data_IF_800397950794
#
_entry.id   IF_800397950794
#
_cell.length_a   1.000
_cell.length_b   1.000
_cell.length_c   1.000
_cell.angle_alpha   90.00
_cell.angle_beta   90.00
_cell.angle_gamma   90.00
#
_symmetry.space_group_name_H-M   'P 1'
#
loop_
_entity.id
_entity.type
_entity.pdbx_description
1 polymer ?
#
# COMPACT_ATOMS: atom_id res chain seq x y z
N UNK A 1 -14.34 -5.26 -2.94
CA UNK A 1 -13.89 -5.49 -1.43
C UNK A 1 -12.56 -5.17 -1.45
N UNK A 2 -12.15 -4.18 -0.28
CA UNK A 2 -11.02 -3.28 -0.06
C UNK A 2 -10.61 -3.42 1.27
N UNK A 3 -9.22 -4.54 0.99
CA UNK A 3 -8.92 -5.18 2.44
C UNK A 3 -7.43 -4.42 2.01
N UNK A 4 -7.37 -4.22 3.45
CA UNK A 4 -5.68 -3.96 3.88
C UNK A 4 -5.10 -4.66 4.96
N UNK A 5 -4.45 -6.05 4.61
CA UNK A 5 -3.95 -7.36 5.27
C UNK A 5 -2.34 -6.63 6.17
N UNK A 6 -2.57 -7.18 6.95
CA UNK A 6 -1.10 -6.87 7.56
C UNK A 6 -1.41 -8.47 8.56
N UNK A 7 -0.53 -9.41 8.64
CA UNK A 7 -0.07 -10.66 9.47
C UNK A 7 -1.22 -11.19 9.66
N UNK A 8 -2.44 -11.38 8.73
CA UNK A 8 -3.51 -11.84 8.54
C UNK A 8 -4.54 -11.36 9.47
N UNK A 9 -4.70 -9.60 9.51
CA UNK A 9 -5.44 -8.79 10.39
C UNK A 9 -6.16 -8.30 9.12
N UNK A 10 -7.50 -8.60 9.09
CA UNK A 10 -7.73 -7.84 7.61
C UNK A 10 -8.52 -6.31 8.03
N UNK A 11 -7.85 -5.14 7.70
CA UNK A 11 -8.50 -4.13 7.63
C UNK A 11 -9.47 -3.94 6.60
N UNK A 12 -9.87 -2.71 6.61
CA UNK A 12 -11.19 -2.08 5.50
C UNK A 12 -10.03 -0.86 4.94
N UNK A 13 -10.33 -0.64 3.49
CA UNK A 13 -9.15 0.89 3.03
C UNK A 13 -10.60 1.82 3.00
N UNK A 14 -9.86 2.69 3.28
CA UNK A 14 -10.84 3.97 3.43
C UNK A 14 -10.65 4.46 1.87
N UNK A 15 -11.41 4.04 1.32
CA UNK A 15 -11.41 4.98 -0.50
C UNK A 15 -11.12 6.47 -0.83
N UNK A 16 -11.25 6.65 0.24
CA UNK A 16 -11.93 8.45 0.51
C UNK A 16 -10.57 9.25 0.46
N UNK A 17 -10.06 8.42 1.33
CA UNK A 17 -8.71 9.03 2.18
C UNK A 17 -7.67 8.63 1.16
N UNK A 18 -7.56 7.28 0.66
CA UNK A 18 -6.44 6.88 -0.23
C UNK A 18 -6.43 7.67 -1.66
N UNK A 19 -5.17 7.61 -2.11
CA UNK A 19 -4.75 8.42 -3.30
C UNK A 19 -3.95 7.12 -4.16
N UNK A 20 -3.82 7.68 -5.62
CA UNK A 20 -3.45 7.02 -6.62
C UNK A 20 -3.32 7.74 -7.49
N UNK A 21 -1.73 8.62 -8.19
CA UNK A 21 -1.62 9.55 -9.32
C UNK A 21 -0.48 8.89 -9.50
N UNK A 22 -0.45 9.41 -11.30
CA UNK A 22 0.18 9.62 -12.10
C UNK A 22 0.71 10.44 -12.81
N UNK A 23 2.30 10.71 -12.74
CA UNK A 23 2.27 11.70 -13.41
C UNK A 23 3.54 11.46 -14.27
N UNK A 24 3.28 12.06 -15.85
CA UNK A 24 4.20 11.82 -17.29
C UNK A 24 5.35 12.22 -16.93
N UNK A 25 6.30 11.69 -17.56
CA UNK A 25 7.71 12.52 -17.28
C UNK A 25 8.05 12.79 -18.47
N UNK A 26 9.04 13.99 -18.61
CA UNK A 26 9.40 14.35 -20.55
C UNK A 26 10.03 12.98 -21.24
N UNK A 27 10.92 11.90 -20.76
CA UNK A 27 10.98 11.16 -20.85
C UNK A 27 10.21 10.13 -21.73
N UNK A 28 8.80 10.06 -21.30
CA UNK A 28 7.86 9.18 -21.46
C UNK A 28 7.62 8.20 -20.31
N UNK A 29 8.31 8.33 -19.15
CA UNK A 29 7.75 7.38 -18.28
C UNK A 29 7.14 7.97 -17.40
N UNK A 30 5.89 7.15 -16.61
CA UNK A 30 5.01 7.87 -15.83
C UNK A 30 5.81 7.36 -14.12
N UNK A 31 5.50 7.94 -13.57
CA UNK A 31 5.75 8.27 -11.94
C UNK A 31 4.74 7.73 -11.44
N UNK A 32 4.40 6.93 -10.38
CA UNK A 32 3.40 5.83 -9.69
C UNK A 32 3.23 6.57 -8.05
N UNK A 33 2.18 7.12 -7.54
CA UNK A 33 2.21 7.54 -6.28
C UNK A 33 1.05 7.10 -5.55
N UNK A 34 1.25 5.80 -4.47
CA UNK A 34 0.24 5.59 -3.92
C UNK A 34 0.06 5.76 -2.53
N UNK A 35 -1.19 6.41 -2.22
CA UNK A 35 -1.08 6.32 -0.70
C UNK A 35 -2.74 5.54 -0.46
N UNK A 36 -2.50 4.54 0.41
CA UNK A 36 -3.54 4.04 0.96
C UNK A 36 -3.87 4.06 2.33
N UNK A 37 -4.96 4.68 2.83
CA UNK A 37 -5.38 3.85 4.31
C UNK A 37 -6.20 3.47 5.18
N UNK A 38 -6.10 2.48 5.55
CA UNK A 38 -7.51 1.62 6.59
C UNK A 38 -8.31 3.07 7.19
N UNK A 39 -9.67 2.15 7.18
CA UNK A 39 -10.93 3.13 7.79
C UNK A 39 -10.52 2.95 8.91
N UNK A 40 -10.91 4.17 9.83
CA UNK A 40 -10.27 4.49 11.17
C UNK A 40 -11.50 3.57 12.05
N UNK A 41 -13.24 3.72 11.35
CA UNK A 41 -13.83 2.76 12.69
C UNK A 41 -13.49 1.60 12.97
N UNK A 42 -13.64 0.61 11.75
CA UNK A 42 -13.47 -0.55 11.14
C UNK A 42 -11.93 -0.86 12.25
N UNK A 43 -10.71 0.00 12.24
CA UNK A 43 -9.89 -0.38 13.02
C UNK A 43 -10.11 0.00 14.44
N UNK A 44 -10.72 0.90 14.90
CA UNK A 44 -10.94 1.00 16.25
C UNK A 44 -11.66 -0.13 17.01
N UNK A 45 -12.82 -0.69 15.53
CA UNK A 45 -13.50 -2.23 16.69
C UNK A 45 -12.40 -3.29 16.77
N UNK A 46 -11.70 -3.35 16.03
CA UNK A 46 -10.42 -4.71 15.59
C UNK A 46 -9.64 -4.41 16.53
N UNK A 47 -9.25 -3.28 17.48
CA UNK A 47 -8.35 -2.73 17.79
C UNK A 47 -8.72 -2.66 19.44
N UNK A 48 -10.01 -2.74 20.15
CA UNK A 48 -10.65 -2.16 21.16
C UNK A 48 -10.37 -3.30 22.24
N UNK A 49 -9.82 -4.41 22.35
CA UNK A 49 -9.37 -5.49 23.55
C UNK A 49 -8.48 -5.04 23.14
N UNK A 50 -7.69 -5.15 24.97
CA UNK A 50 -6.20 -5.18 24.93
C UNK A 50 -5.65 -6.58 24.26
N UNK A 51 -6.47 -7.60 24.11
CA UNK A 51 -5.70 -8.33 23.58
C UNK A 51 -5.71 -8.99 22.41
N UNK A 52 -6.87 -7.99 21.61
CA UNK A 52 -6.38 -8.15 19.73
C UNK A 52 -5.11 -7.76 19.40
N UNK A 53 -4.75 -7.92 18.33
CA UNK A 53 -3.47 -8.22 17.50
C UNK A 53 -3.80 -5.99 17.02
N UNK A 54 -2.98 -5.78 17.37
CA UNK A 54 -2.39 -3.94 16.99
C UNK A 54 -2.98 -3.31 17.88
N UNK A 55 -3.64 -3.64 19.41
CA UNK A 55 -4.64 -3.19 20.15
C UNK A 55 -3.47 -2.05 20.71
N UNK A 56 -1.75 -1.84 20.25
CA UNK A 56 -1.34 -0.75 21.31
C UNK A 56 -1.13 0.07 20.15
N UNK A 57 -1.71 0.22 18.96
CA UNK A 57 -1.39 1.18 17.69
C UNK A 57 -2.72 1.94 18.05
N UNK A 58 -2.60 3.32 17.71
CA UNK A 58 -3.44 4.22 17.81
C UNK A 58 -3.80 4.96 16.77
N UNK A 59 -3.52 4.65 15.63
CA UNK A 59 -3.97 5.09 14.46
C UNK A 59 -4.24 3.77 13.79
N UNK A 60 -5.26 3.84 12.45
CA UNK A 60 -5.14 3.02 11.40
C UNK A 60 -3.89 2.90 10.36
N UNK A 61 -3.43 1.66 9.74
CA UNK A 61 -1.91 1.40 9.01
C UNK A 61 -2.22 2.21 7.89
N UNK A 62 -1.22 3.31 7.11
CA UNK A 62 -1.65 3.76 5.91
C UNK A 62 0.18 3.01 5.17
N UNK A 63 -0.10 2.91 3.82
CA UNK A 63 0.71 2.18 3.05
C UNK A 63 1.23 3.55 2.05
N UNK A 64 2.77 3.98 1.53
CA UNK A 64 2.77 4.76 0.71
C UNK A 64 4.09 4.08 -0.11
N UNK A 65 3.90 4.57 -1.19
CA UNK A 65 4.82 4.28 -2.54
C UNK A 65 4.79 5.56 -3.64
N UNK A 66 6.01 6.18 -3.53
CA UNK A 66 6.64 7.08 -3.88
C UNK A 66 7.55 7.06 -4.93
N UNK A 67 7.16 7.69 -6.46
CA UNK A 67 8.51 7.70 -7.27
C UNK A 67 8.64 6.63 -8.02
N UNK A 68 7.62 5.63 -8.25
CA UNK A 68 7.92 4.44 -8.75
C UNK A 68 7.90 4.78 -10.18
N UNK A 69 8.90 4.89 -11.05
CA UNK A 69 8.95 5.00 -12.85
C UNK A 69 8.83 3.68 -13.49
N UNK A 70 7.18 3.60 -14.13
CA UNK A 70 7.26 2.51 -15.06
C UNK A 70 7.46 2.76 -16.78
N UNK A 71 7.96 2.12 -17.43
CA UNK A 71 7.88 2.48 -18.88
C UNK A 71 6.22 2.16 -19.24
N UNK A 72 5.77 2.60 -20.20
CA UNK A 72 4.62 2.17 -21.13
C UNK A 72 3.70 3.66 -21.52
N UNK A 73 2.67 3.92 -22.01
CA UNK A 73 1.74 4.53 -22.56
C UNK A 73 0.74 4.81 -21.29
N UNK A 74 0.28 5.93 -21.47
CA UNK A 74 -0.46 6.55 -20.31
C UNK A 74 -1.72 5.59 -20.10
N UNK A 75 -2.50 5.47 -19.02
CA UNK A 75 -3.42 4.75 -19.07
C UNK A 75 -3.60 3.20 -19.37
N UNK A 76 -1.99 2.60 -19.36
CA UNK A 76 -1.97 1.06 -19.74
C UNK A 76 -1.98 0.44 -19.00
N UNK A 77 -2.44 -0.67 -18.36
CA UNK A 77 -2.71 -1.35 -16.77
C UNK A 77 -1.14 -1.79 -16.71
N UNK A 78 -0.30 -1.61 -14.81
CA UNK A 78 0.73 -2.26 -14.80
C UNK A 78 0.27 -3.62 -13.84
N UNK A 79 1.73 -4.83 -14.05
CA UNK A 79 1.25 -6.09 -13.43
C UNK A 79 2.37 -6.05 -12.96
N UNK A 80 2.16 -7.46 -12.38
CA UNK A 80 3.56 -8.11 -11.45
C UNK A 80 4.94 -7.10 -11.61
N UNK A 81 5.18 -6.30 -11.11
CA UNK A 81 6.23 -4.97 -10.72
C UNK A 81 6.41 -5.30 -9.20
N UNK A 82 8.18 -5.55 -9.79
CA UNK A 82 9.00 -6.16 -8.31
C UNK A 82 9.36 -4.32 -8.23
N UNK A 83 9.35 -4.11 -6.91
CA UNK A 83 9.39 -2.81 -6.59
C UNK A 83 10.41 -2.65 -5.62
N UNK A 84 11.88 -3.30 -6.02
CA UNK A 84 13.01 -3.01 -4.96
C UNK A 84 14.19 -2.71 -5.39
N UNK A 85 15.24 -2.82 -5.15
CA UNK A 85 16.97 -1.89 -5.01
C UNK A 85 16.86 -1.13 -6.61
N UNK A 86 16.18 -1.89 -7.82
CA UNK A 86 16.87 -1.60 -9.04
C UNK A 86 16.05 -0.31 -9.48
N UNK A 87 14.58 0.25 -8.36
CA UNK A 87 14.44 1.64 -8.86
C UNK A 87 14.36 2.25 -7.54
N UNK A 88 15.71 3.31 -7.41
CA UNK A 88 16.64 3.84 -6.59
C UNK A 88 15.89 5.09 -6.26
N UNK A 89 15.20 5.28 -6.80
CA UNK A 89 14.29 6.42 -6.63
C UNK A 89 12.87 6.36 -5.88
N UNK A 90 12.27 5.42 -5.60
CA UNK A 90 11.26 4.65 -5.17
C UNK A 90 11.46 4.72 -3.74
N UNK A 91 10.28 5.59 -3.15
CA UNK A 91 10.67 5.08 -1.59
C UNK A 91 9.22 4.41 -1.20
N UNK A 92 9.23 3.74 -0.20
CA UNK A 92 8.17 2.71 0.21
C UNK A 92 7.83 2.49 1.92
N UNK A 93 6.93 3.12 2.26
CA UNK A 93 6.82 2.43 3.84
C UNK A 93 5.43 2.39 4.02
N UNK A 94 5.29 1.39 5.21
CA UNK A 94 4.10 1.35 5.94
C UNK A 94 3.99 1.94 7.55
N UNK A 95 3.25 3.07 7.37
CA UNK A 95 2.43 3.78 8.73
C UNK A 95 1.78 3.15 9.13
N UNK A 96 2.61 3.14 11.22
CA UNK A 96 1.57 2.51 12.35
C UNK A 96 2.28 3.17 13.19
N UNK A 97 1.78 4.54 13.49
CA UNK A 97 1.97 5.65 14.26
C UNK A 97 3.81 5.43 14.09
N UNK A 98 4.39 4.71 13.49
CA UNK A 98 5.75 5.62 13.04
C UNK A 98 5.77 4.45 11.39
N UNK A 99 7.24 4.98 10.35
CA UNK A 99 7.06 4.29 9.66
C UNK A 99 7.68 2.98 9.63
N UNK A 100 7.18 2.03 9.37
CA UNK A 100 8.27 0.97 9.46
C UNK A 100 8.62 0.59 7.68
N UNK A 101 9.87 -0.02 7.81
CA UNK A 101 10.34 -0.60 6.24
C UNK A 101 9.75 -1.57 5.44
N UNK A 102 9.47 -1.59 4.41
CA UNK A 102 8.84 -2.52 3.35
C UNK A 102 9.68 -3.45 2.44
N UNK A 103 9.43 -4.70 2.43
CA UNK A 103 10.64 -5.22 1.68
C UNK A 103 9.69 -6.63 0.79
N UNK A 104 10.64 -6.87 -0.40
CA UNK A 104 9.93 -7.76 -1.45
C UNK A 104 8.02 -7.24 -1.60
N UNK A 105 8.41 -6.16 -2.13
CA UNK A 105 7.02 -5.37 -2.69
C UNK A 105 6.99 -5.33 -4.34
N UNK A 106 5.49 -5.75 -4.10
CA UNK A 106 5.36 -6.20 -5.89
C UNK A 106 3.86 -5.30 -5.76
N UNK A 107 4.02 -4.44 -7.28
CA UNK A 107 2.65 -4.18 -7.71
C UNK A 107 2.19 -5.05 -8.51
N UNK A 108 1.07 -5.46 -8.03
CA UNK A 108 0.64 -7.15 -8.64
C UNK A 108 -0.46 -6.32 -9.94
N UNK A 109 -1.01 -5.44 -9.77
CA UNK A 109 -1.93 -5.14 -10.16
C UNK A 109 -1.90 -3.52 -10.41
N UNK A 110 -2.04 -2.33 -11.25
CA UNK A 110 -2.90 -1.20 -11.14
C UNK A 110 -2.98 -0.68 -12.46
N UNK A 111 -4.93 -0.98 -12.46
CA UNK A 111 -5.36 -0.79 -13.70
C UNK A 111 -6.58 0.20 -13.70
N UNK A 112 -7.39 0.70 -14.57
CA UNK A 112 -8.35 0.91 -13.90
C UNK A 112 -9.87 0.97 -12.95
N UNK A 113 -10.01 -0.36 -12.65
CA UNK A 113 -10.22 -1.28 -12.12
C UNK A 113 -9.87 -1.78 -10.69
N UNK A 114 -8.73 -1.63 -10.09
CA UNK A 114 -7.85 -2.25 -9.22
C UNK A 114 -6.48 -2.01 -8.89
N UNK A 115 -6.19 -1.61 -7.76
CA UNK A 115 -4.97 -1.95 -7.15
C UNK A 115 -5.32 -2.87 -6.24
N UNK A 116 -3.80 -3.59 -6.28
CA UNK A 116 -3.09 -5.12 -5.63
C UNK A 116 -1.75 -4.72 -5.63
N UNK A 117 -1.17 -4.92 -4.04
CA UNK A 117 -0.15 -4.42 -3.76
C UNK A 117 0.28 -5.96 -2.60
N UNK A 118 1.40 -6.44 -2.91
CA UNK A 118 1.91 -7.44 -1.90
C UNK A 118 3.57 -6.80 -1.63
N UNK A 119 3.25 -7.29 -0.34
CA UNK A 119 4.86 -7.39 0.32
C UNK A 119 4.87 -7.14 1.69
N UNK A 120 6.01 -7.34 2.39
CA UNK A 120 6.68 -7.72 4.06
C UNK A 120 6.51 -6.27 4.56
N UNK A 121 6.39 -6.53 6.07
CA UNK A 121 6.77 -5.48 6.66
C UNK A 121 7.50 -5.66 8.04
N UNK A 122 8.21 -5.34 8.29
CA UNK A 122 9.01 -5.12 9.34
C UNK A 122 8.84 -4.69 10.89
N UNK A 123 8.30 -4.99 11.92
CA UNK A 123 8.05 -4.58 13.27
C UNK A 123 8.71 -5.03 14.22
N UNK A 124 9.74 -4.28 14.73
CA UNK A 124 10.71 -5.06 15.68
C UNK A 124 11.31 -6.06 15.27
N UNK A 125 12.26 -6.16 14.50
CA UNK A 125 12.48 -7.21 13.80
C UNK A 125 11.88 -8.57 13.47
N UNK A 126 10.54 -8.52 13.30
CA UNK A 126 9.37 -9.31 12.53
C UNK A 126 8.92 -9.06 11.45
N UNK A 127 9.39 -9.77 10.56
CA UNK A 127 8.77 -9.52 9.02
C UNK A 127 7.27 -10.53 8.79
N UNK A 128 6.34 -9.20 8.97
CA UNK A 128 4.91 -9.68 8.38
C UNK A 128 4.48 -9.57 7.17
N UNK A 129 3.97 -10.33 6.56
CA UNK A 129 3.00 -10.06 4.83
C UNK A 129 2.01 -9.12 4.89
N UNK A 130 2.13 -8.04 4.05
CA UNK A 130 1.15 -7.54 4.03
C UNK A 130 0.92 -7.55 2.35
N UNK A 131 -1.06 -7.30 2.78
CA UNK A 131 -1.31 -6.74 0.96
C UNK A 131 -2.51 -6.32 1.37
N UNK A 132 -2.60 -5.24 -0.01
CA UNK A 132 -3.75 -4.41 -0.34
C UNK A 132 -4.46 -4.88 -1.66
N UNK A 133 -5.95 -4.96 -1.63
CA UNK A 133 -6.44 -5.35 -3.14
C UNK A 133 -7.91 -4.27 -2.46
N UNK A 134 -7.58 -2.94 -3.81
CA UNK A 134 -8.84 -2.41 -3.01
C UNK A 134 -9.35 -2.61 -5.15
N UNK A 135 -10.74 -1.82 -5.03
CA UNK A 135 -11.37 -2.09 -6.31
C UNK A 135 -11.37 -0.45 -6.63
N UNK A 136 -10.93 -0.20 -7.66
CA UNK A 136 -10.88 1.05 -8.08
C UNK A 136 -12.33 1.76 -8.93
N UNK A 137 -12.93 3.06 -8.46
CA UNK A 137 -13.94 3.16 -9.37
C UNK A 137 -13.55 4.35 -10.28
N UNK A 138 -13.87 4.50 -11.34
CA UNK A 138 -13.57 4.87 -12.81
C UNK A 138 -14.18 6.37 -12.65
#
# INVERSE_FOLDING_TARGET
MHIFSIGGTNFEVDVAKSRISLAIHADGMREINIRIEADDEVFMRLTEDDDAPWSWALYPPSFLLQGLLVAGPDAAPVHMIAVDAGNTQCESALYMMEYHDVSDLRLVELSAQRLAVTGKVDFDGKSLPFSIDMRRVA
#
